data_IF_284806016949
#
_entry.id   IF_284806016949
#
_cell.length_a   1.000
_cell.length_b   1.000
_cell.length_c   1.000
_cell.angle_alpha   90.00
_cell.angle_beta   90.00
_cell.angle_gamma   90.00
#
_symmetry.space_group_name_H-M   'P 1'
#
loop_
_entity.id
_entity.type
_entity.pdbx_description
1 polymer ?
#
# COMPACT_ATOMS: atom_id res chain seq x y z
N UNK A 1 43.19 50.86 86.53
CA UNK A 1 42.70 51.83 85.94
C UNK A 1 41.30 51.56 85.22
N UNK A 2 40.55 51.25 85.75
CA UNK A 2 39.58 52.29 86.37
C UNK A 2 38.32 52.91 85.27
N UNK A 3 37.23 52.50 85.70
CA UNK A 3 36.59 52.92 86.51
C UNK A 3 35.05 52.49 86.19
N UNK A 4 33.98 52.21 87.30
CA UNK A 4 32.86 52.00 87.67
C UNK A 4 31.96 52.58 86.72
N UNK A 5 30.84 52.40 86.09
CA UNK A 5 29.29 52.90 86.51
C UNK A 5 28.37 52.57 85.86
N UNK A 6 27.53 51.88 86.97
CA UNK A 6 26.10 51.66 86.75
C UNK A 6 25.25 52.36 86.15
N UNK A 7 24.05 52.45 84.99
CA UNK A 7 22.81 52.61 85.44
C UNK A 7 21.95 52.70 84.74
N UNK A 8 20.80 51.85 84.70
CA UNK A 8 19.30 51.95 84.59
C UNK A 8 18.82 51.34 83.37
N UNK A 9 18.36 50.20 82.91
CA UNK A 9 17.31 50.08 82.05
C UNK A 9 15.93 50.88 82.13
N UNK A 10 15.65 51.58 80.92
CA UNK A 10 14.20 51.90 81.00
C UNK A 10 14.13 51.24 79.39
N UNK A 11 12.90 50.32 79.35
CA UNK A 11 12.12 50.20 78.72
C UNK A 11 11.97 51.23 78.09
N UNK A 12 11.72 51.23 76.71
CA UNK A 12 10.97 51.97 75.82
C UNK A 12 10.91 51.04 74.09
N UNK A 13 9.57 50.74 74.41
CA UNK A 13 8.80 50.25 73.38
C UNK A 13 8.47 50.76 72.43
N UNK A 14 9.58 50.89 70.82
CA UNK A 14 9.45 51.07 69.90
C UNK A 14 8.91 50.08 69.18
N UNK A 15 8.16 50.14 68.17
CA UNK A 15 7.36 49.63 67.28
C UNK A 15 8.36 49.70 65.87
N UNK A 16 9.22 49.31 65.75
CA UNK A 16 9.28 49.21 64.68
C UNK A 16 8.72 48.47 63.69
N UNK A 17 8.94 49.67 62.46
CA UNK A 17 8.25 48.78 61.24
C UNK A 17 9.13 48.70 60.56
N UNK A 18 9.42 47.12 60.44
CA UNK A 18 9.98 46.40 59.90
C UNK A 18 8.81 46.46 58.38
N UNK A 19 9.49 47.10 57.05
CA UNK A 19 8.97 46.87 55.87
C UNK A 19 9.53 45.47 55.18
N UNK A 20 8.73 44.08 55.81
CA UNK A 20 9.05 43.24 54.69
C UNK A 20 8.64 43.40 53.61
N UNK A 21 9.75 43.10 52.74
CA UNK A 21 8.95 42.73 51.11
C UNK A 21 8.40 42.08 51.36
N UNK A 22 7.31 41.89 51.39
CA UNK A 22 6.69 40.52 50.40
C UNK A 22 6.73 40.47 48.97
N UNK A 23 8.43 39.82 48.70
CA UNK A 23 7.90 38.95 47.45
C UNK A 23 6.87 38.23 47.18
N UNK A 24 5.46 38.76 46.37
CA UNK A 24 4.89 37.97 45.72
C UNK A 24 5.94 37.69 44.36
N UNK A 25 6.10 36.07 44.92
CA UNK A 25 5.88 35.28 43.68
C UNK A 25 4.73 35.11 43.38
N UNK A 26 4.42 36.17 42.27
CA UNK A 26 3.59 35.50 41.50
C UNK A 26 4.09 34.04 40.38
N UNK A 27 3.91 33.16 41.38
CA UNK A 27 3.40 32.10 41.03
C UNK A 27 2.20 31.85 39.88
N UNK A 28 2.15 32.17 39.09
CA UNK A 28 2.09 31.62 37.85
C UNK A 28 2.70 30.37 37.03
N UNK A 29 2.68 29.60 37.81
CA UNK A 29 3.08 28.30 37.66
C UNK A 29 2.51 27.90 36.00
N UNK A 30 2.96 28.56 34.83
CA UNK A 30 2.39 27.65 33.81
C UNK A 30 2.79 26.32 34.04
N UNK A 31 0.85 26.44 33.98
CA UNK A 31 0.26 24.63 34.24
C UNK A 31 1.17 24.39 32.80
N UNK A 32 2.26 23.26 32.43
CA UNK A 32 2.26 23.15 31.39
C UNK A 32 0.99 22.16 30.64
N UNK A 33 0.92 22.42 29.69
CA UNK A 33 -0.51 21.91 28.79
C UNK A 33 -0.29 20.27 28.78
N UNK A 34 -0.78 19.88 29.58
CA UNK A 34 -0.63 18.28 29.56
C UNK A 34 -1.28 17.88 28.32
N UNK A 35 -0.26 17.66 27.30
CA UNK A 35 -1.45 17.07 25.62
C UNK A 35 -1.58 15.63 25.79
N UNK A 36 -2.36 15.30 24.66
CA UNK A 36 -2.07 13.77 24.69
C UNK A 36 -1.13 13.37 23.14
N UNK A 37 -0.06 12.51 23.35
CA UNK A 37 0.45 12.34 22.45
C UNK A 37 -0.05 11.20 21.60
N UNK A 38 -0.31 11.36 20.07
CA UNK A 38 -0.65 10.28 18.87
C UNK A 38 0.24 9.14 18.67
N UNK A 39 0.30 7.90 19.26
CA UNK A 39 1.01 7.48 19.56
C UNK A 39 1.31 6.44 17.98
N UNK A 40 0.23 6.28 17.21
CA UNK A 40 0.36 5.60 16.22
C UNK A 40 -1.03 5.68 15.00
N UNK A 41 -0.41 5.71 13.74
CA UNK A 41 -1.50 5.89 12.89
C UNK A 41 -1.37 4.71 11.71
N UNK A 42 -2.53 3.49 11.59
CA UNK A 42 -2.31 2.80 10.38
C UNK A 42 -3.42 2.86 9.48
N UNK A 43 -2.85 2.51 8.15
CA UNK A 43 -1.14 2.77 7.19
C UNK A 43 -0.78 4.25 7.24
N UNK A 44 0.76 3.92 8.08
CA UNK A 44 1.05 5.75 7.78
C UNK A 44 1.08 5.95 6.72
N UNK A 45 1.27 7.00 7.06
CA UNK A 45 1.47 8.29 6.12
C UNK A 45 2.61 8.06 5.08
N UNK A 46 2.50 8.56 3.82
CA UNK A 46 3.25 7.63 2.51
C UNK A 46 3.31 6.28 1.76
N UNK A 47 2.55 5.64 2.61
CA UNK A 47 2.29 3.96 2.71
C UNK A 47 1.82 3.65 1.37
N UNK A 48 2.92 2.66 0.35
CA UNK A 48 2.42 2.33 -0.91
C UNK A 48 1.75 0.94 -0.42
N UNK A 49 1.18 0.55 -1.90
CA UNK A 49 0.03 -0.92 -1.86
C UNK A 49 -0.56 -1.45 -0.53
N UNK A 50 -1.25 -0.50 -0.21
CA UNK A 50 -1.68 -0.93 0.98
C UNK A 50 -3.51 -1.83 0.39
N UNK A 51 -3.48 -3.04 1.25
CA UNK A 51 -4.74 -3.82 0.81
C UNK A 51 -6.03 -2.97 0.86
N UNK A 52 -6.76 -3.19 -0.52
CA UNK A 52 -8.21 -2.58 -0.38
C UNK A 52 -9.29 -2.96 0.38
N UNK A 53 -8.92 -4.07 1.33
CA UNK A 53 -9.79 -4.03 2.41
C UNK A 53 -8.80 -4.00 3.67
N UNK A 54 -8.37 -3.12 3.63
CA UNK A 54 -7.56 -2.35 5.11
C UNK A 54 -8.06 -1.76 6.07
N UNK A 55 -7.81 -2.17 7.30
CA UNK A 55 -8.57 -1.18 8.46
C UNK A 55 -7.51 0.32 8.74
N UNK A 56 -8.02 1.60 8.82
CA UNK A 56 -7.48 1.78 9.51
C UNK A 56 -7.19 2.52 10.80
N UNK A 57 -6.26 2.32 11.42
CA UNK A 57 -6.49 2.49 13.19
C UNK A 57 -5.13 3.56 13.41
N UNK A 58 -6.02 4.08 14.54
CA UNK A 58 -5.50 5.74 15.47
C UNK A 58 -4.92 5.38 16.98
N UNK A 59 -3.91 5.19 17.43
CA UNK A 59 -3.76 4.74 18.82
C UNK A 59 -3.30 6.53 19.71
N UNK A 60 -3.55 6.72 20.76
CA UNK A 60 -3.53 7.93 21.37
C UNK A 60 -3.09 7.17 22.53
N UNK A 61 -2.21 7.80 23.28
CA UNK A 61 -1.68 7.85 24.42
C UNK A 61 -2.53 7.60 25.57
N UNK A 62 -3.55 8.51 26.04
CA UNK A 62 -4.16 8.64 27.25
C UNK A 62 -5.96 7.94 26.05
N UNK A 63 -6.45 8.22 27.46
CA UNK A 63 -7.92 7.77 27.12
C UNK A 63 -8.74 8.76 26.53
N UNK A 64 -9.09 8.66 25.39
CA UNK A 64 -10.34 9.87 24.35
C UNK A 64 -11.39 9.81 25.15
N UNK A 65 -11.74 11.34 24.71
CA UNK A 65 -13.13 11.50 24.92
C UNK A 65 -14.53 11.03 24.20
N UNK A 66 -15.73 10.72 24.53
CA UNK A 66 -16.50 10.45 24.04
C UNK A 66 -17.15 11.41 22.74
N UNK A 67 -17.10 10.48 21.62
CA UNK A 67 -17.79 11.65 20.46
C UNK A 67 -16.52 11.53 19.59
N UNK A 68 -15.23 11.71 20.11
CA UNK A 68 -14.05 12.17 19.64
C UNK A 68 -14.09 11.01 17.79
N UNK A 69 -14.65 10.01 17.83
CA UNK A 69 -14.38 9.89 16.31
C UNK A 69 -14.92 10.21 15.07
N UNK A 70 -15.87 11.71 15.53
CA UNK A 70 -16.59 12.57 14.92
C UNK A 70 -15.52 13.59 14.29
N UNK A 71 -14.29 13.47 15.15
CA UNK A 71 -13.15 14.41 14.34
C UNK A 71 -12.02 13.52 13.53
N UNK A 72 -12.61 12.35 13.11
CA UNK A 72 -11.79 11.57 12.61
C UNK A 72 -11.85 11.24 10.92
N UNK A 73 -11.78 11.36 9.95
CA UNK A 73 -12.24 10.93 8.36
C UNK A 73 -11.35 10.38 7.84
N UNK A 74 -11.62 9.58 6.59
CA UNK A 74 -10.72 8.89 5.80
C UNK A 74 -11.70 9.53 4.24
N UNK A 75 -10.70 10.13 3.49
CA UNK A 75 -10.86 10.69 2.24
C UNK A 75 -10.80 10.18 1.12
N UNK A 76 -11.16 10.08 -0.07
CA UNK A 76 -10.78 9.51 -0.89
C UNK A 76 -9.75 10.70 -2.00
N UNK A 77 -8.62 10.76 -2.68
CA UNK A 77 -7.90 11.48 -3.23
C UNK A 77 -6.96 12.27 -1.46
N UNK A 78 -7.13 13.05 -1.86
CA UNK A 78 -6.57 14.62 -0.56
C UNK A 78 -7.37 15.06 0.05
N UNK A 79 -7.37 16.05 1.01
CA UNK A 79 -8.54 15.70 2.46
C UNK A 79 -9.55 16.92 1.87
N UNK A 80 -9.67 17.76 0.41
CA UNK A 80 -10.88 17.83 -0.27
C UNK A 80 -11.84 16.91 -0.93
N UNK A 81 -11.07 15.84 -1.27
CA UNK A 81 -11.94 14.48 -1.39
C UNK A 81 -13.68 13.92 -0.55
N UNK A 82 -14.10 13.34 -1.63
CA UNK A 82 -15.36 12.72 -0.64
C UNK A 82 -14.53 11.80 0.27
N UNK A 83 -15.52 12.21 1.84
CA UNK A 83 -15.18 10.98 2.70
C UNK A 83 -15.83 9.89 2.48
N UNK A 84 -14.70 8.75 2.83
CA UNK A 84 -15.45 7.62 2.71
C UNK A 84 -16.04 6.52 3.35
N UNK A 85 -17.01 6.31 2.58
CA UNK A 85 -18.15 5.14 3.70
C UNK A 85 -17.43 4.14 4.59
N UNK A 86 -17.83 4.34 6.05
CA UNK A 86 -17.68 3.31 6.60
C UNK A 86 -17.83 3.60 8.29
N UNK A 87 -17.56 2.43 9.12
CA UNK A 87 -17.31 2.44 10.63
C UNK A 87 -16.38 2.63 11.20
N UNK A 88 -16.78 3.78 12.11
CA UNK A 88 -15.33 4.06 13.40
C UNK A 88 -15.71 3.61 14.64
N UNK A 89 -14.77 2.31 15.25
CA UNK A 89 -15.12 2.06 16.21
C UNK A 89 -14.22 1.97 17.77
N UNK A 90 -14.24 2.32 18.58
CA UNK A 90 -13.58 2.79 19.65
C UNK A 90 -13.14 1.21 20.19
N UNK A 91 -11.83 0.98 20.73
CA UNK A 91 -11.44 0.09 21.98
C UNK A 91 -11.96 0.21 23.32
N UNK A 92 -11.98 -0.73 24.25
CA UNK A 92 -13.15 -1.04 25.35
C UNK A 92 -12.26 0.38 26.10
N UNK A 93 -10.65 -0.17 26.31
CA UNK A 93 -9.95 1.23 26.88
C UNK A 93 -10.45 2.85 26.40
N UNK A 94 -10.37 3.01 25.05
CA UNK A 94 -10.64 4.15 24.47
C UNK A 94 -9.17 4.48 24.17
N UNK A 95 -8.20 3.94 24.05
CA UNK A 95 -6.37 4.22 23.31
C UNK A 95 -6.89 3.88 21.80
N UNK A 96 -7.64 2.89 21.54
CA UNK A 96 -7.63 3.05 19.72
C UNK A 96 -8.87 3.24 19.27
N UNK A 97 -8.95 3.82 18.19
CA UNK A 97 -10.07 4.22 17.11
C UNK A 97 -9.87 3.05 15.96
N UNK A 98 -10.37 2.85 15.21
CA UNK A 98 -10.41 1.58 14.09
C UNK A 98 -11.99 2.12 13.49
N UNK A 99 -11.15 2.53 12.08
CA UNK A 99 -12.24 2.60 11.03
C UNK A 99 -12.03 1.44 9.58
N UNK A 100 -13.39 0.81 10.02
CA UNK A 100 -13.77 -0.16 9.01
C UNK A 100 -14.48 0.49 7.24
N UNK A 101 -13.99 0.02 6.36
CA UNK A 101 -14.46 0.54 5.21
C UNK A 101 -15.68 -0.17 4.71
N UNK A 102 -17.04 0.74 4.43
CA UNK A 102 -18.17 -0.64 3.85
C UNK A 102 -18.21 -0.76 2.81
N UNK A 103 -17.18 -0.79 1.97
CA UNK A 103 -16.78 -1.15 0.78
C UNK A 103 -15.23 -1.27 0.64
N UNK A 104 -14.56 -2.23 -0.24
CA UNK A 104 -13.36 -2.32 -0.45
C UNK A 104 -12.53 -0.95 -0.77
N UNK A 105 -11.24 -0.57 -1.13
CA UNK A 105 -11.13 1.43 -1.13
C UNK A 105 -10.58 0.54 -2.96
N UNK A 106 -11.10 1.69 -3.66
CA UNK A 106 -10.23 1.25 -4.88
C UNK A 106 -8.66 1.50 -4.81
N UNK A 107 -8.77 0.77 -6.04
CA UNK A 107 -7.39 0.06 -6.09
C UNK A 107 -6.24 1.32 -6.70
N UNK A 108 -4.97 0.97 -6.94
CA UNK A 108 -3.92 2.51 -7.45
C UNK A 108 -4.91 3.87 -7.23
N UNK A 109 -5.18 3.96 -5.89
CA UNK A 109 -5.71 4.90 -5.67
C UNK A 109 -5.30 5.84 -4.21
N UNK A 110 -5.31 7.02 -4.35
CA UNK A 110 -4.55 7.44 -2.95
C UNK A 110 -5.95 7.95 -1.96
N UNK A 111 -5.82 7.45 -0.99
CA UNK A 111 -6.60 8.28 0.19
C UNK A 111 -5.80 8.91 1.17
N UNK A 112 -6.68 9.67 2.01
CA UNK A 112 -6.30 10.47 3.10
C UNK A 112 -6.55 10.33 4.37
N UNK A 113 -6.45 9.77 5.47
CA UNK A 113 -6.91 9.38 6.64
C UNK A 113 -6.81 10.96 7.41
N UNK A 114 -7.63 11.27 8.03
CA UNK A 114 -7.67 12.89 9.04
C UNK A 114 -7.51 12.22 10.01
N UNK A 115 -7.05 12.91 10.88
CA UNK A 115 -7.22 13.41 12.24
C UNK A 115 -7.18 14.27 13.22
N UNK A 116 -8.32 14.98 13.45
CA UNK A 116 -8.58 16.32 13.65
C UNK A 116 -7.66 16.96 14.98
N UNK A 117 -7.68 18.29 14.68
CA UNK A 117 -6.93 19.14 15.83
C UNK A 117 -8.17 18.72 16.91
N UNK A 118 -9.19 18.82 16.94
CA UNK A 118 -10.03 18.70 18.16
C UNK A 118 -10.13 18.09 18.81
N UNK A 119 -9.67 16.87 18.75
CA UNK A 119 -9.34 15.40 19.87
C UNK A 119 -9.35 16.29 21.10
N UNK A 120 -9.97 15.41 22.12
CA UNK A 120 -9.66 16.28 23.36
C UNK A 120 -9.34 13.89 23.86
N UNK A 121 -8.76 14.27 25.25
CA UNK A 121 -8.67 12.91 25.96
C UNK A 121 -9.97 13.51 27.28
N UNK A 122 -10.50 12.26 28.23
CA UNK A 122 -11.39 12.36 28.94
C UNK A 122 -11.09 13.07 30.06
N UNK A 123 -10.20 14.39 29.83
CA UNK A 123 -9.37 15.34 31.08
C UNK A 123 -10.07 16.57 30.35
N UNK A 124 -9.62 16.59 28.59
CA UNK A 124 -10.02 17.45 28.38
C UNK A 124 -8.67 18.07 27.59
N UNK A 125 -7.64 17.37 27.66
CA UNK A 125 -6.27 17.67 27.14
C UNK A 125 -6.35 17.58 25.85
N UNK A 126 -5.99 18.59 24.74
CA UNK A 126 -5.93 18.32 23.48
C UNK A 126 -4.77 17.42 23.02
N UNK A 127 -4.86 17.32 21.80
CA UNK A 127 -3.36 16.36 20.89
C UNK A 127 -2.15 17.02 20.79
N UNK A 128 -1.40 16.39 20.85
CA UNK A 128 0.16 16.45 20.69
C UNK A 128 0.71 16.10 19.40
N UNK A 129 0.61 16.67 18.15
CA UNK A 129 0.92 15.84 16.69
C UNK A 129 2.08 16.09 16.96
N UNK A 130 2.95 17.13 16.94
CA UNK A 130 4.22 17.41 16.82
C UNK A 130 5.03 16.44 17.27
N UNK A 131 4.84 15.49 18.37
CA UNK A 131 5.92 14.61 18.91
C UNK A 131 6.14 13.41 17.99
N UNK A 132 5.04 12.91 17.40
CA UNK A 132 5.34 11.49 17.11
C UNK A 132 4.25 11.80 15.27
N UNK A 133 3.65 13.05 14.86
CA UNK A 133 2.90 12.50 13.98
C UNK A 133 3.18 13.11 12.46
N UNK A 134 4.74 13.59 12.39
CA UNK A 134 5.44 13.81 11.43
C UNK A 134 6.60 12.60 11.17
N UNK A 135 6.80 11.45 11.86
CA UNK A 135 7.71 10.42 12.32
C UNK A 135 6.50 9.31 11.34
N UNK A 136 5.65 9.55 11.86
CA UNK A 136 4.50 8.64 10.77
C UNK A 136 4.03 9.01 9.66
N UNK A 137 4.45 9.99 9.23
CA UNK A 137 4.38 10.49 7.50
C UNK A 137 3.05 11.36 7.54
N UNK A 138 3.09 11.88 8.75
CA UNK A 138 1.73 13.14 8.53
C UNK A 138 2.27 14.31 7.74
N UNK A 139 1.22 14.75 7.08
CA UNK A 139 1.31 16.43 6.91
C UNK A 139 0.10 17.39 8.30
N UNK A 140 0.38 18.52 8.35
CA UNK A 140 -0.77 19.39 8.80
C UNK A 140 -1.69 19.91 7.64
N UNK A 141 -2.54 19.35 8.27
CA UNK A 141 -3.58 19.62 7.22
C UNK A 141 -4.40 21.01 7.40
N UNK A 142 -3.81 22.03 6.74
CA UNK A 142 -3.90 23.68 6.51
C UNK A 142 -5.00 23.85 5.84
N UNK A 143 -5.47 25.06 5.51
CA UNK A 143 -6.29 25.55 4.70
C UNK A 143 -6.30 25.78 3.68
N UNK A 144 -4.96 25.36 2.53
CA UNK A 144 -4.77 25.18 1.19
C UNK A 144 -5.36 23.53 1.22
N UNK A 145 -5.08 22.37 1.74
CA UNK A 145 -5.20 21.60 2.13
C UNK A 145 -7.05 21.01 2.16
N UNK A 146 -7.47 21.86 2.15
CA UNK A 146 -9.26 21.65 2.56
C UNK A 146 -10.49 22.37 1.18
N UNK A 147 -9.79 22.75 0.59
CA UNK A 147 -9.53 23.41 -0.82
C UNK A 147 -10.69 25.08 -0.74
N UNK A 148 -10.01 25.49 -1.85
CA UNK A 148 -10.50 26.79 -2.23
C UNK A 148 -11.91 27.01 -1.84
N UNK A 149 -12.12 26.32 -0.88
CA UNK A 149 -13.67 27.31 -0.48
C UNK A 149 -13.56 28.64 0.23
N UNK A 150 -13.02 29.81 -0.21
CA UNK A 150 -13.02 30.87 0.31
C UNK A 150 -14.77 31.60 1.04
N UNK A 151 -14.43 31.91 2.01
CA UNK A 151 -15.73 32.87 2.54
C UNK A 151 -16.94 32.77 2.05
N UNK A 152 -17.53 31.18 2.60
CA UNK A 152 -18.97 31.35 2.77
C UNK A 152 -19.56 29.91 2.23
N UNK A 153 -19.31 28.91 3.08
CA UNK A 153 -20.07 27.80 3.48
C UNK A 153 -19.08 26.63 3.82
N UNK A 154 -19.08 26.28 4.83
CA UNK A 154 -18.65 25.27 5.50
C UNK A 154 -18.54 23.93 5.25
N UNK A 155 -17.58 23.40 5.11
CA UNK A 155 -17.41 21.61 5.08
C UNK A 155 -18.47 21.42 5.90
N UNK A 156 -19.54 20.33 5.08
CA UNK A 156 -20.75 20.50 6.47
C UNK A 156 -20.32 19.68 7.53
N UNK A 157 -18.93 19.28 7.74
CA UNK A 157 -18.42 18.86 9.05
C UNK A 157 -17.29 19.23 9.75
N UNK A 158 -16.50 20.24 8.74
CA UNK A 158 -15.25 20.39 9.54
C UNK A 158 -15.59 22.16 10.00
N UNK A 159 -16.30 21.97 11.18
CA UNK A 159 -16.22 23.48 11.95
C UNK A 159 -14.97 24.27 12.50
N UNK A 160 -15.44 25.34 13.54
CA UNK A 160 -14.11 25.74 14.42
C UNK A 160 -14.06 24.42 15.94
N UNK A 161 -14.85 23.63 15.95
CA UNK A 161 -14.27 22.51 16.65
C UNK A 161 -13.21 21.55 16.02
N UNK A 162 -12.21 21.62 15.12
CA UNK A 162 -11.86 20.93 14.20
C UNK A 162 -10.52 21.29 14.77
N UNK A 163 -10.32 22.95 14.91
CA UNK A 163 -9.20 23.49 14.50
C UNK A 163 -8.07 22.73 15.82
N UNK A 164 -6.89 22.77 15.74
CA UNK A 164 -5.62 22.88 16.44
C UNK A 164 -5.39 24.19 17.26
N UNK A 165 -4.47 24.08 18.13
CA UNK A 165 -4.02 25.50 18.70
C UNK A 165 -3.08 26.06 18.17
N UNK A 166 -2.39 25.58 16.86
CA UNK A 166 -1.78 26.34 15.80
C UNK A 166 -2.21 26.68 14.83
N UNK A 167 -3.43 26.44 14.32
CA UNK A 167 -4.11 27.35 13.33
C UNK A 167 -4.39 25.79 12.10
N UNK A 168 -3.95 25.24 12.63
CA UNK A 168 -4.27 23.81 11.17
C UNK A 168 -5.68 23.20 11.83
N UNK A 169 -5.99 21.97 10.89
CA UNK A 169 -7.49 21.46 11.48
C UNK A 169 -7.11 20.03 11.91
N UNK A 170 -5.42 19.79 12.38
CA UNK A 170 -4.98 18.08 13.21
C UNK A 170 -3.84 18.36 11.68
N UNK A 171 -3.76 16.54 11.47
CA UNK A 171 -2.95 16.19 10.79
C UNK A 171 -3.45 15.10 9.67
N UNK A 172 -3.40 15.32 8.49
CA UNK A 172 -3.46 14.01 7.23
C UNK A 172 -2.54 13.25 7.27
N UNK A 173 -2.48 12.09 6.85
CA UNK A 173 -1.72 10.92 6.81
C UNK A 173 -2.27 10.01 5.16
N UNK A 174 -1.94 10.71 3.84
CA UNK A 174 -1.90 10.10 2.67
C UNK A 174 -1.47 8.10 2.44
N UNK A 175 -2.31 7.87 1.85
CA UNK A 175 -1.45 6.74 1.69
C UNK A 175 -2.13 6.05 0.13
N UNK A 176 -1.49 4.95 -0.38
CA UNK A 176 -1.95 4.39 -1.62
C UNK A 176 -2.35 3.15 -1.58
N UNK A 177 -3.31 2.51 -2.17
CA UNK A 177 -3.90 1.49 -2.36
C UNK A 177 -3.34 0.47 -3.60
N UNK A 178 -3.15 -0.82 -2.84
CA UNK A 178 -2.16 -1.45 -4.05
C UNK A 178 -3.22 -1.95 -5.22
N UNK A 179 -2.60 -2.14 -6.65
CA UNK A 179 -3.20 -2.38 -7.68
C UNK A 179 -4.52 -3.57 -7.68
N UNK A 180 -5.28 -3.51 -8.56
CA UNK A 180 -6.00 -4.84 -8.46
C UNK A 180 -5.90 -5.71 -8.81
N UNK A 181 -5.51 -6.43 -7.92
CA UNK A 181 -4.65 -7.77 -7.94
C UNK A 181 -6.04 -9.05 -8.54
N UNK A 182 -7.89 -8.54 -8.34
CA UNK A 182 -8.51 -9.38 -8.74
C UNK A 182 -8.77 -9.35 -10.16
N UNK A 183 -8.26 -8.83 -11.07
CA UNK A 183 -7.96 -8.33 -12.27
C UNK A 183 -6.78 -9.22 -12.52
N UNK A 184 -7.34 -9.79 -13.88
CA UNK A 184 -6.81 -10.87 -14.19
C UNK A 184 -6.28 -11.27 -15.52
N UNK A 185 -5.39 -11.56 -16.83
CA UNK A 185 -5.00 -11.31 -18.14
C UNK A 185 -5.61 -12.48 -18.51
N UNK A 186 -6.46 -13.10 -19.11
CA UNK A 186 -6.79 -14.23 -20.36
C UNK A 186 -6.32 -14.43 -21.38
N UNK A 187 -5.61 -15.57 -21.68
CA UNK A 187 -4.96 -16.08 -22.99
C UNK A 187 -6.19 -16.25 -23.35
N UNK A 188 -6.48 -15.55 -24.90
CA UNK A 188 -7.82 -15.81 -25.97
C UNK A 188 -7.69 -16.78 -26.71
N UNK A 189 -6.38 -16.66 -26.89
CA UNK A 189 -5.94 -17.76 -28.30
C UNK A 189 -4.56 -18.10 -28.34
N UNK A 190 -4.88 -19.70 -28.35
CA UNK A 190 -3.05 -20.23 -28.46
C UNK A 190 -3.48 -20.93 -30.05
N UNK A 191 -2.45 -20.77 -30.59
CA UNK A 191 -2.21 -21.71 -32.27
C UNK A 191 -0.47 -21.78 -32.46
N UNK A 192 -0.48 -23.64 -32.60
CA UNK A 192 -1.48 -24.35 -33.07
C UNK A 192 -2.02 -24.23 -31.22
N UNK A 193 -3.72 -25.03 -31.36
CA UNK A 193 -3.96 -25.54 -30.33
C UNK A 193 -3.48 -26.72 -29.68
N UNK A 194 -3.10 -26.57 -28.44
CA UNK A 194 -2.87 -27.93 -27.69
C UNK A 194 -3.47 -29.52 -27.83
N UNK A 195 -3.03 -30.23 -28.44
CA UNK A 195 -3.51 -31.37 -28.74
C UNK A 195 -3.35 -31.71 -29.83
N UNK A 196 -3.08 -30.49 -31.12
CA UNK A 196 -3.12 -30.11 -32.77
C UNK A 196 -2.49 -31.68 -32.97
N UNK A 197 -2.46 -32.23 -34.26
CA UNK A 197 -2.08 -33.40 -35.28
C UNK A 197 -2.08 -32.62 -36.42
N UNK A 198 -0.60 -32.86 -37.48
CA UNK A 198 -0.49 -32.73 -38.59
C UNK A 198 -0.13 -30.93 -38.86
N UNK A 199 -0.03 -30.49 -38.16
CA UNK A 199 0.16 -28.82 -37.86
C UNK A 199 1.47 -28.67 -39.11
N UNK A 200 1.27 -27.63 -39.94
CA UNK A 200 2.04 -27.39 -40.93
C UNK A 200 3.83 -27.09 -40.69
N UNK A 201 4.28 -27.54 -41.15
CA UNK A 201 5.89 -27.41 -40.91
C UNK A 201 6.43 -25.58 -40.84
N UNK A 202 5.93 -24.93 -41.50
CA UNK A 202 5.59 -23.43 -41.28
C UNK A 202 4.34 -22.80 -40.65
N UNK A 203 3.82 -23.44 -39.78
CA UNK A 203 2.62 -22.96 -39.06
C UNK A 203 3.10 -22.15 -38.31
N UNK A 204 2.46 -21.09 -38.04
CA UNK A 204 2.73 -19.71 -37.03
C UNK A 204 1.90 -20.29 -36.11
N UNK A 205 3.19 -19.94 -34.90
CA UNK A 205 2.98 -19.83 -33.76
C UNK A 205 2.55 -18.63 -32.69
N UNK A 206 1.47 -18.40 -32.39
CA UNK A 206 0.77 -17.19 -32.15
C UNK A 206 -0.10 -17.20 -30.74
N UNK A 207 -0.32 -16.40 -30.07
CA UNK A 207 -0.83 -16.48 -28.62
C UNK A 207 -1.36 -15.21 -28.78
N UNK A 208 -2.93 -14.69 -28.14
CA UNK A 208 -3.86 -13.61 -28.12
C UNK A 208 -4.20 -13.88 -26.81
N UNK A 209 -3.64 -12.55 -26.06
CA UNK A 209 -3.91 -11.97 -24.97
C UNK A 209 -5.08 -11.08 -24.68
N UNK A 210 -6.53 -11.02 -23.82
CA UNK A 210 -6.96 -9.95 -23.14
C UNK A 210 -6.54 -8.71 -23.00
N UNK A 211 -5.37 -8.17 -22.74
CA UNK A 211 -4.67 -7.20 -22.28
C UNK A 211 -3.26 -6.55 -22.80
N UNK A 212 -2.94 -5.49 -23.35
CA UNK A 212 -1.88 -5.43 -23.84
C UNK A 212 -0.71 -5.49 -22.70
N UNK A 213 -0.13 -6.54 -23.36
CA UNK A 213 1.52 -7.28 -22.16
C UNK A 213 2.78 -6.35 -22.23
N UNK A 214 3.30 -6.68 -20.88
CA UNK A 214 4.34 -5.97 -20.98
C UNK A 214 5.90 -6.02 -21.77
N UNK A 215 6.45 -4.90 -22.23
CA UNK A 215 7.97 -5.09 -23.02
C UNK A 215 8.60 -6.15 -22.20
N UNK A 216 9.22 -7.10 -22.33
CA UNK A 216 10.40 -8.35 -21.87
C UNK A 216 9.42 -9.58 -21.47
N UNK A 217 7.90 -9.54 -21.42
CA UNK A 217 8.30 -10.66 -20.64
C UNK A 217 7.67 -11.80 -21.60
N UNK A 218 7.71 -11.52 -23.36
CA UNK A 218 8.01 -12.47 -23.83
C UNK A 218 8.66 -13.55 -23.86
N UNK A 219 10.20 -13.22 -23.05
CA UNK A 219 11.49 -14.07 -22.19
C UNK A 219 10.63 -14.94 -21.69
N UNK A 220 9.44 -15.21 -20.86
CA UNK A 220 8.67 -16.20 -19.97
C UNK A 220 8.19 -16.80 -21.39
N UNK A 221 8.55 -17.13 -22.97
CA UNK A 221 7.97 -18.09 -23.69
C UNK A 221 8.79 -18.81 -24.16
N UNK A 222 8.85 -19.90 -24.54
CA UNK A 222 9.70 -20.54 -25.17
C UNK A 222 8.84 -21.70 -26.12
N UNK A 223 10.14 -22.29 -27.33
CA UNK A 223 9.08 -23.65 -27.84
C UNK A 223 10.02 -24.33 -27.97
N UNK A 224 9.61 -25.92 -27.68
CA UNK A 224 10.48 -27.23 -27.82
C UNK A 224 10.21 -27.80 -28.43
N UNK A 225 11.26 -29.13 -28.98
CA UNK A 225 10.85 -29.98 -29.76
C UNK A 225 10.98 -30.99 -28.73
N UNK A 226 9.83 -31.69 -28.61
CA UNK A 226 9.08 -32.79 -27.93
C UNK A 226 8.61 -32.30 -26.57
N UNK A 227 9.19 -32.40 -25.35
CA UNK A 227 8.84 -32.02 -23.86
C UNK A 227 9.48 -30.46 -23.34
N UNK A 228 9.02 -30.12 -22.45
CA UNK A 228 9.95 -29.01 -22.00
C UNK A 228 11.41 -29.21 -21.64
N UNK A 229 11.77 -30.39 -21.74
CA UNK A 229 13.45 -30.93 -21.40
C UNK A 229 14.01 -31.29 -22.71
N UNK A 230 13.27 -30.90 -23.97
CA UNK A 230 13.46 -30.92 -25.00
C UNK A 230 14.31 -29.93 -25.99
N UNK A 231 15.05 -29.75 -26.28
CA UNK A 231 16.20 -28.93 -27.30
C UNK A 231 14.56 -27.39 -27.38
N UNK A 232 15.13 -26.35 -26.95
CA UNK A 232 14.27 -24.91 -27.65
C UNK A 232 14.69 -24.94 -29.14
N UNK A 233 13.29 -24.81 -30.20
CA UNK A 233 13.32 -24.43 -31.05
C UNK A 233 13.70 -23.22 -31.38
N UNK A 234 14.84 -22.28 -31.97
CA UNK A 234 15.40 -21.43 -32.32
C UNK A 234 14.60 -20.67 -33.34
N UNK A 235 13.92 -19.00 -33.05
CA UNK A 235 13.65 -18.61 -33.67
C UNK A 235 13.36 -17.25 -32.70
N UNK A 236 12.44 -16.03 -33.07
CA UNK A 236 12.18 -14.74 -33.01
C UNK A 236 10.96 -14.92 -32.09
N UNK A 237 10.60 -13.65 -31.22
CA UNK A 237 9.19 -13.60 -30.52
C UNK A 237 9.06 -11.78 -31.07
N UNK A 238 7.96 -11.81 -31.38
CA UNK A 238 7.24 -10.29 -32.08
C UNK A 238 5.68 -10.07 -31.37
N UNK A 239 5.88 -8.80 -31.05
CA UNK A 239 4.31 -8.51 -30.55
C UNK A 239 3.90 -7.80 -31.47
N UNK A 240 2.50 -7.45 -31.59
CA UNK A 240 1.45 -6.89 -32.25
C UNK A 240 1.75 -5.05 -31.73
N UNK A 241 1.28 -4.15 -32.83
CA UNK A 241 1.55 -2.73 -32.57
C UNK A 241 0.65 -2.61 -31.02
N UNK A 242 -0.44 -3.42 -30.79
CA UNK A 242 -1.42 -3.12 -29.94
C UNK A 242 -0.53 -4.26 -28.26
N UNK A 243 0.45 -4.81 -28.53
CA UNK A 243 1.20 -6.18 -27.25
C UNK A 243 -0.18 -6.61 -26.61
N UNK A 244 -1.35 -7.05 -27.57
CA UNK A 244 -1.82 -8.24 -27.21
C UNK A 244 -2.02 -9.70 -28.04
N UNK A 245 -1.04 -9.55 -29.03
CA UNK A 245 -0.63 -10.58 -29.99
C UNK A 245 0.65 -11.12 -30.03
N UNK A 246 1.29 -12.14 -29.10
CA UNK A 246 2.78 -12.57 -29.53
C UNK A 246 2.74 -13.70 -30.57
N UNK A 247 3.91 -13.40 -31.37
CA UNK A 247 4.04 -14.20 -32.70
C UNK A 247 5.39 -15.31 -32.29
N UNK A 248 5.78 -16.22 -32.14
CA UNK A 248 6.76 -16.99 -32.94
C UNK A 248 6.89 -17.31 -33.92
N UNK A 249 8.32 -16.68 -34.51
CA UNK A 249 8.66 -17.40 -35.96
C UNK A 249 9.99 -18.04 -35.62
N UNK A 250 9.93 -19.47 -36.37
CA UNK A 250 11.35 -20.39 -36.37
C UNK A 250 11.96 -19.55 -36.85
N UNK A 251 12.97 -20.00 -36.93
CA UNK A 251 13.81 -19.50 -37.67
C UNK A 251 14.23 -20.92 -39.29
N UNK A 252 14.07 -22.30 -39.33
CA UNK A 252 14.00 -23.11 -39.83
C UNK A 252 12.35 -24.17 -39.37
N UNK A 253 12.12 -24.09 -41.08
CA UNK A 253 10.63 -25.10 -40.94
C UNK A 253 10.36 -26.31 -39.50
N UNK A 254 9.94 -26.27 -38.43
CA UNK A 254 9.36 -27.38 -37.37
C UNK A 254 9.89 -28.49 -38.34
N UNK A 255 9.96 -29.64 -36.97
CA UNK A 255 10.65 -30.74 -37.78
C UNK A 255 9.81 -32.12 -38.09
N UNK A 256 9.47 -32.47 -38.83
CA UNK A 256 8.33 -33.48 -39.04
C UNK A 256 8.01 -34.31 -38.64
N UNK A 257 6.67 -34.57 -38.39
CA UNK A 257 6.73 -36.05 -37.33
C UNK A 257 6.91 -36.22 -36.10
N UNK A 258 6.93 -34.61 -35.53
CA UNK A 258 7.25 -34.39 -34.47
C UNK A 258 6.84 -33.88 -33.47
N UNK A 259 6.69 -34.42 -32.08
CA UNK A 259 5.73 -33.31 -30.83
C UNK A 259 6.71 -31.82 -30.59
N UNK A 260 6.16 -31.10 -30.68
CA UNK A 260 6.41 -29.34 -30.37
C UNK A 260 5.76 -28.86 -28.95
N UNK A 261 6.71 -28.43 -27.84
CA UNK A 261 5.51 -28.11 -26.80
C UNK A 261 5.72 -26.42 -26.83
N UNK A 262 4.47 -25.23 -26.78
CA UNK A 262 4.77 -24.16 -26.81
C UNK A 262 4.78 -24.32 -24.93
N UNK A 263 5.27 -23.41 -24.49
CA UNK A 263 5.54 -22.97 -22.87
C UNK A 263 5.09 -21.37 -22.76
N UNK A 264 4.07 -20.78 -21.82
CA UNK A 264 3.78 -20.22 -21.61
C UNK A 264 4.01 -19.77 -20.26
N UNK A 265 4.89 -18.84 -19.76
CA UNK A 265 5.39 -18.68 -18.20
C UNK A 265 4.25 -18.26 -17.35
N UNK A 266 4.35 -18.30 -16.02
CA UNK A 266 3.08 -18.33 -15.00
C UNK A 266 3.31 -16.61 -14.76
N UNK A 267 4.73 -15.93 -15.01
CA UNK A 267 5.10 -14.78 -14.68
C UNK A 267 4.19 -13.30 -15.49
N UNK A 268 4.11 -13.86 -16.58
CA UNK A 268 3.88 -12.52 -17.36
C UNK A 268 2.51 -11.90 -16.85
N UNK A 269 2.61 -10.65 -17.44
CA UNK A 269 1.62 -9.35 -16.98
C UNK A 269 1.16 -8.60 -17.52
N UNK A 270 0.30 -7.39 -17.61
CA UNK A 270 -0.17 -6.98 -18.84
C UNK A 270 0.55 -5.61 -17.81
N UNK A 271 0.41 -4.65 -18.46
CA UNK A 271 0.99 -3.30 -18.54
C UNK A 271 0.33 -2.58 -17.59
N UNK A 272 -0.88 -2.70 -16.50
CA UNK A 272 -1.25 -2.55 -15.55
C UNK A 272 -1.00 -3.42 -14.36
N UNK A 273 0.05 -4.69 -14.73
CA UNK A 273 0.51 -5.15 -13.59
C UNK A 273 -0.37 -6.69 -13.01
N UNK A 274 -1.43 -7.12 -13.83
CA UNK A 274 -2.73 -7.85 -13.75
C UNK A 274 -1.62 -9.43 -14.32
N UNK A 275 -1.69 -10.53 -13.40
CA UNK A 275 -1.40 -12.01 -13.33
C UNK A 275 -1.77 -12.25 -14.48
N UNK A 276 -1.42 -13.19 -15.41
CA UNK A 276 -2.06 -14.21 -16.05
C UNK A 276 -2.82 -15.13 -15.24
N UNK A 277 -4.41 -15.63 -15.99
CA UNK A 277 -5.05 -16.35 -15.45
C UNK A 277 -5.11 -17.59 -16.73
N UNK A 278 -4.48 -19.03 -16.22
CA UNK A 278 -4.62 -20.01 -17.56
C UNK A 278 -6.57 -20.64 -16.99
N UNK A 279 -6.59 -20.57 -15.52
CA UNK A 279 -7.76 -21.69 -14.95
C UNK A 279 -8.96 -21.14 -15.85
N UNK A 280 -9.27 -20.06 -16.48
CA UNK A 280 -10.37 -19.74 -17.55
C UNK A 280 -10.50 -20.67 -18.75
N UNK A 281 -9.41 -20.12 -19.38
CA UNK A 281 -9.43 -20.83 -20.89
C UNK A 281 -8.16 -21.58 -21.52
N UNK A 282 -7.22 -21.60 -20.45
CA UNK A 282 -5.85 -22.90 -20.55
C UNK A 282 -6.22 -24.07 -20.92
N UNK A 283 -7.13 -24.75 -20.25
CA UNK A 283 -7.15 -26.10 -20.49
C UNK A 283 -7.98 -26.62 -21.67
N UNK A 284 -9.41 -25.39 -22.22
CA UNK A 284 -10.22 -25.41 -23.17
C UNK A 284 -9.10 -25.07 -24.37
N UNK A 285 -7.92 -24.56 -24.52
CA UNK A 285 -7.01 -24.52 -25.61
C UNK A 285 -6.34 -25.62 -25.58
N UNK A 286 -6.47 -27.18 -24.86
CA UNK A 286 -5.21 -27.95 -25.07
C UNK A 286 -4.61 -27.96 -24.12
N UNK A 287 -4.00 -26.91 -23.29
CA UNK A 287 -2.80 -26.83 -22.35
C UNK A 287 -2.56 -27.54 -21.25
N UNK A 288 -1.66 -27.97 -20.24
CA UNK A 288 -1.57 -28.45 -19.16
C UNK A 288 -0.41 -27.56 -18.38
N UNK A 289 -0.96 -27.57 -16.90
CA UNK A 289 -0.09 -27.12 -15.86
C UNK A 289 1.57 -27.67 -15.77
N UNK A 290 2.45 -26.75 -15.73
CA UNK A 290 3.62 -27.24 -15.88
C UNK A 290 4.23 -27.08 -14.40
N UNK A 291 4.14 -28.39 -13.84
CA UNK A 291 5.20 -28.59 -12.45
C UNK A 291 6.45 -28.66 -12.92
N UNK A 292 6.95 -28.49 -11.58
CA UNK A 292 9.08 -29.05 -11.38
C UNK A 292 9.70 -30.01 -11.93
N UNK A 293 8.88 -31.08 -12.22
CA UNK A 293 9.35 -32.33 -12.40
C UNK A 293 9.49 -32.55 -14.05
N UNK A 294 7.93 -31.55 -14.84
CA UNK A 294 8.50 -31.23 -16.40
C UNK A 294 9.15 -30.21 -16.66
N UNK A 295 10.09 -30.16 -15.78
CA UNK A 295 11.08 -29.09 -16.07
C UNK A 295 12.72 -30.36 -16.27
N UNK A 296 12.56 -31.36 -16.01
CA UNK A 296 13.48 -32.09 -16.71
C UNK A 296 14.76 -31.77 -14.68
N UNK A 297 16.02 -32.43 -15.21
CA UNK A 297 17.19 -32.38 -13.99
C UNK A 297 18.31 -31.12 -14.09
N UNK A 298 17.37 -30.51 -14.28
CA UNK A 298 18.52 -28.96 -14.43
C UNK A 298 17.99 -28.20 -12.48
N UNK A 299 17.31 -29.05 -11.98
CA UNK A 299 17.21 -28.16 -10.72
C UNK A 299 18.32 -28.76 -9.66
N UNK A 300 19.63 -29.27 -10.11
CA UNK A 300 20.38 -29.41 -9.43
C UNK A 300 21.95 -29.30 -10.10
N UNK A 301 22.55 -28.39 -10.10
CA UNK A 301 23.61 -28.42 -10.31
C UNK A 301 24.01 -28.16 -11.62
N UNK A 302 24.61 -27.17 -12.07
CA UNK A 302 25.52 -26.23 -12.87
C UNK A 302 25.70 -24.82 -13.41
N UNK A 303 25.90 -23.90 -12.72
CA UNK A 303 25.53 -22.38 -13.70
C UNK A 303 25.35 -22.13 -14.66
N UNK A 304 24.64 -21.45 -15.30
CA UNK A 304 24.15 -20.70 -16.34
C UNK A 304 22.71 -19.46 -16.40
N UNK A 305 21.77 -19.94 -15.73
CA UNK A 305 20.54 -18.66 -15.60
C UNK A 305 20.56 -18.16 -14.07
N UNK A 306 20.88 -17.12 -13.65
CA UNK A 306 20.97 -16.69 -12.37
C UNK A 306 19.82 -15.50 -12.34
N UNK A 307 18.75 -15.48 -13.35
CA UNK A 307 17.47 -14.58 -13.00
C UNK A 307 16.16 -14.96 -12.86
N UNK A 308 16.09 -16.02 -12.23
CA UNK A 308 14.87 -16.14 -11.64
C UNK A 308 14.67 -16.74 -10.66
N UNK A 309 14.45 -15.24 -9.62
CA UNK A 309 13.57 -14.79 -8.63
C UNK A 309 11.88 -14.66 -9.32
N UNK A 310 11.66 -14.65 -7.94
CA UNK A 310 10.07 -15.03 -7.42
C UNK A 310 9.10 -14.50 -8.24
N UNK A 311 9.46 -13.73 -9.36
CA UNK A 311 8.21 -13.45 -11.13
C UNK A 311 7.80 -14.68 -11.68
N UNK A 312 8.43 -15.69 -11.56
CA UNK A 312 8.26 -17.28 -12.17
C UNK A 312 6.98 -17.84 -12.29
N UNK A 313 6.41 -17.74 -10.91
CA UNK A 313 5.55 -18.33 -10.39
C UNK A 313 3.91 -18.07 -10.62
N UNK A 314 3.27 -18.60 -11.36
CA UNK A 314 1.68 -18.48 -10.54
C UNK A 314 1.10 -18.81 -9.54
N UNK A 315 0.35 -17.88 -9.40
CA UNK A 315 -0.65 -18.01 -7.59
C UNK A 315 -0.58 -19.42 -7.28
N UNK A 316 -0.49 -20.40 -8.09
CA UNK A 316 -0.75 -21.77 -7.96
C UNK A 316 0.67 -23.01 -7.27
N UNK A 317 1.74 -22.10 -7.81
CA UNK A 317 3.18 -22.36 -7.59
C UNK A 317 3.58 -23.69 -8.59
N UNK A 318 2.86 -23.34 -10.19
CA UNK A 318 3.18 -23.91 -11.33
C UNK A 318 4.17 -22.84 -11.74
N UNK A 319 4.53 -23.13 -12.88
CA UNK A 319 5.96 -22.27 -13.88
C UNK A 319 4.56 -22.23 -15.19
N UNK A 320 3.58 -21.58 -15.28
CA UNK A 320 2.71 -21.62 -16.42
C UNK A 320 2.35 -23.12 -16.80
N UNK A 321 1.73 -22.70 -18.38
CA UNK A 321 1.13 -23.56 -18.94
C UNK A 321 1.30 -24.14 -20.35
N UNK A 322 1.72 -25.62 -20.36
CA UNK A 322 2.19 -26.28 -22.05
C UNK A 322 1.08 -26.19 -22.86
N UNK A 323 1.27 -26.20 -24.15
CA UNK A 323 0.64 -26.90 -25.34
C UNK A 323 1.72 -27.37 -26.14
N UNK A 324 1.12 -28.96 -25.69
CA UNK A 324 2.08 -29.80 -27.17
C UNK A 324 1.00 -29.55 -28.69
N UNK A 325 1.82 -30.26 -29.62
CA UNK A 325 1.31 -30.12 -30.97
C UNK A 325 2.07 -31.21 -31.40
N UNK A 326 1.26 -31.57 -32.39
CA UNK A 326 2.49 -32.57 -33.55
C UNK A 326 2.29 -31.71 -35.11
N UNK A 327 3.78 -32.23 -35.52
CA UNK A 327 3.77 -31.42 -36.76
C UNK A 327 3.40 -32.57 -37.93
N UNK A 328 2.91 -31.97 -39.40
CA UNK A 328 2.66 -33.02 -40.53
C UNK A 328 3.82 -33.75 -40.28
N UNK A 329 3.86 -35.17 -41.38
CA UNK A 329 4.73 -35.73 -41.79
C UNK A 329 5.44 -35.26 -43.14
N UNK A 330 6.46 -35.32 -43.81
CA UNK A 330 6.92 -35.15 -44.77
C UNK A 330 6.68 -34.78 -46.30
#
# INVERSE_FOLDING_TARGET
MDNFATRTLRFALIAGVFATFAACSDGTQDAGTQEVALVRVSPRGGSMSVDSNARMEVEFEDRMANGMEEFCAVHTGELDGPEVAGRWEWSQDRHRLTFTPDQPLPPSMQHTLHVGGGITDADGHGMDFDQHGFEMGGEWADESMLGSGGMMGGHPHMGDGWQHHNGTYGMAFPFWTAPDSSQKVALLRVSPQGGSNNVDLNARIEMEFDHPMVDGVEELCSLHLGGLDGEEVPGAWEWSQEHHVLTFTPREPLQHDSEHTLHVGGGIIDVDGHGMDFDQHGFEMGGHWVDEEMLGQHGGMMGGHSHMDEGWQHHNGTYGMAFPFSTAPQ
#
